data_IF_214126980455
#
_entry.id   IF_214126980455
#
_cell.length_a   1.000
_cell.length_b   1.000
_cell.length_c   1.000
_cell.angle_alpha   90.00
_cell.angle_beta   90.00
_cell.angle_gamma   90.00
#
_symmetry.space_group_name_H-M   'P 1'
#
loop_
_entity.id
_entity.type
_entity.pdbx_description
1 polymer ?
#
# COMPACT_ATOMS: atom_id res chain seq x y z
N UNK A 1 -12.83 -12.45 -25.34
CA UNK A 1 -13.16 -13.51 -23.72
C UNK A 1 -13.32 -12.45 -23.04
N UNK A 2 -14.59 -12.99 -22.78
CA UNK A 2 -15.30 -11.71 -21.26
C UNK A 2 -14.78 -12.31 -20.35
N UNK A 3 -14.54 -11.30 -19.07
CA UNK A 3 -14.63 -11.29 -17.79
C UNK A 3 -15.19 -10.36 -16.86
N UNK A 4 -14.82 -11.05 -15.61
CA UNK A 4 -15.91 -10.10 -15.14
C UNK A 4 -14.66 -10.06 -13.78
N UNK A 5 -14.89 -8.55 -13.08
CA UNK A 5 -13.70 -8.41 -11.62
C UNK A 5 -15.27 -8.01 -10.44
N UNK A 6 -14.58 -8.71 -9.26
CA UNK A 6 -15.75 -8.22 -8.53
C UNK A 6 -15.26 -7.53 -7.00
N UNK A 7 -15.38 -6.43 -6.65
CA UNK A 7 -14.41 -5.62 -5.54
C UNK A 7 -13.99 -4.87 -6.68
N UNK A 8 -14.69 -3.67 -6.77
CA UNK A 8 -14.05 -2.51 -7.28
C UNK A 8 -13.71 -1.01 -6.54
N UNK A 9 -12.89 -1.54 -6.03
CA UNK A 9 -11.78 -1.21 -4.76
C UNK A 9 -10.75 -0.68 -5.60
N UNK A 10 -9.32 -0.48 -4.74
CA UNK A 10 -8.59 0.37 -5.50
C UNK A 10 -8.03 -0.96 -6.30
N UNK A 11 -7.70 -2.18 -5.97
CA UNK A 11 -7.44 -3.42 -6.63
C UNK A 11 -8.46 -3.44 -7.96
N UNK A 12 -9.49 -3.67 -7.81
CA UNK A 12 -10.32 -4.25 -8.76
C UNK A 12 -10.46 -3.34 -9.92
N UNK A 13 -10.54 -1.72 -9.88
CA UNK A 13 -10.66 -0.82 -10.66
C UNK A 13 -9.72 -0.61 -11.56
N UNK A 14 -8.58 -0.72 -10.91
CA UNK A 14 -7.17 -0.85 -11.41
C UNK A 14 -7.10 -2.13 -12.62
N UNK A 15 -7.42 -3.39 -11.67
CA UNK A 15 -7.24 -4.54 -12.85
C UNK A 15 -8.26 -4.41 -14.16
N UNK A 16 -9.46 -4.05 -13.55
CA UNK A 16 -10.59 -3.53 -14.25
C UNK A 16 -10.45 -3.26 -15.61
N UNK A 17 -9.89 -1.85 -15.77
CA UNK A 17 -9.57 -1.24 -16.63
C UNK A 17 -7.78 -1.23 -17.55
N UNK A 18 -7.03 -1.93 -16.37
CA UNK A 18 -6.08 -2.65 -17.15
C UNK A 18 -6.25 -3.83 -18.14
N UNK A 19 -7.51 -4.52 -17.93
CA UNK A 19 -7.59 -5.98 -18.59
C UNK A 19 -8.14 -5.41 -20.16
N UNK A 20 -9.27 -4.33 -19.85
CA UNK A 20 -10.02 -3.43 -20.99
C UNK A 20 -8.81 -3.12 -21.65
N UNK A 21 -8.17 -2.65 -21.28
CA UNK A 21 -6.31 -2.18 -22.43
C UNK A 21 -5.91 -3.29 -22.80
N UNK A 22 -5.54 -4.02 -22.15
CA UNK A 22 -5.20 -5.56 -22.80
C UNK A 22 -5.99 -6.05 -23.63
N UNK A 23 -7.14 -5.50 -23.85
CA UNK A 23 -8.02 -6.22 -25.01
C UNK A 23 -9.04 -6.88 -24.79
N UNK A 24 -9.33 -7.30 -22.93
CA UNK A 24 -10.61 -7.93 -22.95
C UNK A 24 -12.07 -6.58 -22.71
N UNK A 25 -12.97 -7.92 -22.83
CA UNK A 25 -14.48 -7.13 -22.65
C UNK A 25 -14.55 -7.37 -20.94
N UNK A 26 -14.89 -6.47 -19.74
CA UNK A 26 -14.59 -6.16 -18.69
C UNK A 26 -15.97 -5.77 -18.04
N UNK A 27 -16.42 -6.70 -17.07
CA UNK A 27 -17.64 -5.92 -16.45
C UNK A 27 -17.00 -5.95 -14.84
N UNK A 28 -17.01 -4.71 -14.51
CA UNK A 28 -16.63 -4.53 -12.69
C UNK A 28 -17.95 -4.60 -11.76
N UNK A 29 -17.90 -5.50 -11.08
CA UNK A 29 -18.89 -5.39 -9.92
C UNK A 29 -18.71 -4.95 -8.35
N UNK A 30 -19.76 -4.25 -7.86
CA UNK A 30 -19.55 -4.16 -6.54
C UNK A 30 -20.46 -3.69 -5.74
N UNK A 31 -21.07 -4.02 -4.71
CA UNK A 31 -22.04 -3.65 -3.61
C UNK A 31 -22.24 -2.22 -3.66
N UNK A 32 -21.56 -1.40 -3.44
CA UNK A 32 -21.46 0.26 -3.52
C UNK A 32 -22.17 0.96 -4.22
N UNK A 33 -23.58 1.16 -4.56
CA UNK A 33 -24.29 1.78 -5.67
C UNK A 33 -23.44 3.28 -6.17
N UNK A 34 -23.16 3.71 -4.88
CA UNK A 34 -22.43 5.25 -5.58
C UNK A 34 -21.22 4.90 -5.92
N UNK A 35 -20.01 3.87 -5.68
CA UNK A 35 -19.28 3.68 -6.41
C UNK A 35 -18.99 3.43 -7.56
N UNK A 36 -20.36 2.70 -7.86
CA UNK A 36 -20.21 1.91 -9.62
C UNK A 36 -20.82 2.87 -10.48
N UNK A 37 -21.71 3.95 -9.93
CA UNK A 37 -21.86 5.20 -10.40
C UNK A 37 -21.07 5.90 -10.46
N UNK A 38 -20.03 6.30 -9.81
CA UNK A 38 -18.85 7.04 -10.05
C UNK A 38 -18.12 6.70 -11.43
N UNK A 39 -17.98 5.10 -10.89
CA UNK A 39 -17.00 4.55 -12.09
C UNK A 39 -17.62 4.33 -13.37
N UNK A 40 -18.69 4.16 -13.22
CA UNK A 40 -20.30 4.21 -14.52
C UNK A 40 -19.39 5.35 -15.33
N UNK A 41 -19.08 6.54 -14.99
CA UNK A 41 -18.94 8.28 -15.46
C UNK A 41 -17.74 8.56 -16.02
N UNK A 42 -16.98 7.09 -15.42
CA UNK A 42 -15.15 7.33 -15.21
C UNK A 42 -14.62 8.50 -14.77
N UNK A 43 -15.45 8.02 -13.41
CA UNK A 43 -14.81 9.15 -11.99
C UNK A 43 -13.92 7.95 -11.35
N UNK A 44 -12.94 8.32 -10.99
CA UNK A 44 -12.46 7.30 -9.35
C UNK A 44 -12.29 7.76 -8.13
N UNK A 45 -12.80 7.19 -7.04
CA UNK A 45 -12.85 7.56 -6.02
C UNK A 45 -12.12 7.08 -4.91
N UNK A 46 -10.66 7.27 -5.51
CA UNK A 46 -9.22 7.29 -4.70
C UNK A 46 -8.51 8.00 -5.92
N UNK A 47 -6.89 8.05 -5.64
CA UNK A 47 -6.08 8.49 -6.79
C UNK A 47 -5.00 7.59 -6.72
N UNK A 48 -4.88 7.43 -8.34
CA UNK A 48 -4.11 6.45 -8.58
C UNK A 48 -3.56 7.58 -9.88
N UNK A 49 -2.24 7.42 -10.33
CA UNK A 49 -1.73 8.01 -11.45
C UNK A 49 -2.12 7.24 -13.00
N UNK A 50 -2.39 8.03 -13.88
CA UNK A 50 -2.50 7.43 -15.40
C UNK A 50 -4.15 6.98 -15.45
N UNK A 51 -4.65 5.93 -14.28
CA UNK A 51 -5.95 5.32 -14.34
C UNK A 51 -7.30 5.80 -14.21
N UNK A 52 -7.18 7.65 -14.09
CA UNK A 52 -8.35 8.06 -14.81
C UNK A 52 -8.43 8.19 -16.07
N UNK A 53 -7.58 8.64 -17.12
CA UNK A 53 -7.53 8.49 -18.66
C UNK A 53 -8.10 7.46 -18.84
N UNK A 54 -7.62 5.79 -18.30
CA UNK A 54 -7.55 4.44 -18.98
C UNK A 54 -8.97 3.81 -18.76
N UNK A 55 -9.38 4.70 -17.34
CA UNK A 55 -10.89 3.91 -16.76
C UNK A 55 -11.89 4.55 -18.06
N UNK A 56 -11.76 6.41 -18.34
CA UNK A 56 -12.93 7.17 -18.80
C UNK A 56 -12.73 6.69 -20.95
N UNK A 57 -11.49 5.97 -21.06
CA UNK A 57 -11.13 5.85 -22.28
C UNK A 57 -12.11 4.38 -22.42
N UNK A 58 -11.82 3.23 -21.71
CA UNK A 58 -12.32 2.14 -22.24
C UNK A 58 -14.34 1.80 -21.48
N UNK A 59 -14.43 2.70 -20.35
CA UNK A 59 -15.57 3.05 -20.01
C UNK A 59 -16.71 3.38 -21.13
N UNK A 60 -16.05 4.91 -21.79
CA UNK A 60 -17.11 5.68 -23.44
C UNK A 60 -16.66 4.17 -24.84
N UNK A 61 -15.19 3.67 -24.46
CA UNK A 61 -15.28 2.55 -25.90
C UNK A 61 -16.19 1.72 -25.82
N UNK A 62 -17.16 1.27 -24.33
CA UNK A 62 -17.91 0.26 -23.73
C UNK A 62 -17.39 -1.25 -23.48
N UNK A 63 -16.02 -1.11 -23.63
CA UNK A 63 -14.94 -2.19 -23.22
C UNK A 63 -14.98 -2.52 -21.55
N UNK A 64 -15.24 -1.74 -20.59
CA UNK A 64 -15.26 -1.16 -19.21
C UNK A 64 -17.04 -1.03 -19.13
N UNK A 65 -17.47 -1.79 -18.10
CA UNK A 65 -18.99 -1.81 -17.88
C UNK A 65 -18.78 -1.71 -16.27
N UNK A 66 -19.70 -0.96 -15.49
CA UNK A 66 -19.76 -1.21 -13.82
C UNK A 66 -21.36 -1.77 -13.61
N UNK A 67 -21.36 -2.28 -12.45
CA UNK A 67 -22.60 -2.70 -12.32
C UNK A 67 -22.80 -3.55 -10.50
N UNK A 68 -23.68 -3.44 -9.98
CA UNK A 68 -23.88 -4.25 -8.81
C UNK A 68 -25.01 -5.11 -8.66
N UNK A 69 -24.95 -5.50 -10.31
CA UNK A 69 -26.10 -6.99 -10.80
C UNK A 69 -25.22 -7.84 -10.82
N UNK A 70 -25.15 -9.32 -10.30
CA UNK A 70 -24.51 -10.45 -10.99
C UNK A 70 -24.60 -11.19 -11.62
N UNK A 71 -26.05 -10.79 -11.98
CA UNK A 71 -26.55 -11.47 -13.11
C UNK A 71 -26.03 -11.45 -14.63
N UNK A 72 -25.73 -9.93 -14.27
CA UNK A 72 -24.65 -9.09 -16.13
C UNK A 72 -23.42 -10.07 -16.22
N UNK A 73 -22.84 -10.66 -15.15
CA UNK A 73 -21.61 -11.57 -15.51
C UNK A 73 -21.63 -13.14 -15.52
N UNK A 74 -23.10 -13.43 -15.61
CA UNK A 74 -23.39 -14.90 -15.98
C UNK A 74 -22.55 -15.46 -17.23
N UNK A 75 -22.30 -14.74 -17.82
CA UNK A 75 -21.54 -15.33 -19.31
C UNK A 75 -20.00 -14.95 -19.39
N UNK A 76 -19.29 -14.78 -18.29
CA UNK A 76 -18.45 -14.46 -18.49
C UNK A 76 -17.29 -15.73 -18.25
N UNK A 77 -16.27 -15.95 -18.96
CA UNK A 77 -15.82 -16.80 -19.12
C UNK A 77 -14.67 -16.90 -17.85
N UNK A 78 -13.96 -15.55 -17.45
CA UNK A 78 -13.31 -15.68 -16.12
C UNK A 78 -13.63 -14.65 -14.92
N UNK A 79 -13.50 -15.08 -13.47
CA UNK A 79 -14.34 -13.86 -12.64
C UNK A 79 -13.17 -13.67 -11.60
N UNK A 80 -12.60 -12.75 -11.43
CA UNK A 80 -11.43 -11.83 -10.68
C UNK A 80 -12.15 -11.60 -9.46
N UNK A 81 -11.92 -11.97 -8.44
CA UNK A 81 -12.16 -11.75 -7.33
C UNK A 81 -11.44 -10.53 -6.41
N UNK A 82 -11.75 -9.56 -6.51
CA UNK A 82 -10.44 -8.35 -5.98
C UNK A 82 -11.07 -8.18 -4.70
N UNK A 83 -11.94 -8.40 -3.80
CA UNK A 83 -12.39 -7.64 -2.84
C UNK A 83 -11.22 -7.70 -1.46
N UNK A 84 -11.76 -6.77 -0.73
CA UNK A 84 -10.87 -6.37 0.66
C UNK A 84 -10.69 -7.78 1.12
N UNK A 85 -9.05 -7.71 2.12
CA UNK A 85 -9.56 -8.56 3.03
C UNK A 85 -8.93 -7.39 4.62
N UNK A 86 -9.65 -6.89 5.46
CA UNK A 86 -9.44 -6.36 6.50
C UNK A 86 -9.03 -7.07 7.46
N UNK A 87 -8.17 -6.43 8.56
CA UNK A 87 -8.09 -6.88 9.72
C UNK A 87 -9.53 -7.22 10.23
N UNK A 88 -9.11 -8.11 11.40
CA UNK A 88 -10.46 -8.58 12.13
C UNK A 88 -10.24 -7.41 13.29
N UNK A 89 -11.57 -6.98 13.74
CA UNK A 89 -11.44 -6.22 14.76
C UNK A 89 -10.81 -6.27 16.30
N UNK A 90 -11.33 -7.68 16.72
CA UNK A 90 -10.74 -8.39 17.65
C UNK A 90 -9.72 -8.68 17.09
N UNK A 91 -8.60 -9.16 16.52
CA UNK A 91 -7.61 -9.40 17.04
C UNK A 91 -6.19 -9.20 15.56
N UNK A 92 -5.56 -10.34 15.24
CA UNK A 92 -4.59 -10.26 13.55
C UNK A 92 -4.69 -10.89 12.49
N UNK A 93 -5.99 -11.44 12.68
CA UNK A 93 -6.50 -12.54 11.65
C UNK A 93 -7.11 -11.81 10.48
N UNK A 94 -7.07 -12.31 9.31
CA UNK A 94 -8.06 -11.08 8.19
C UNK A 94 -8.85 -11.80 8.15
N UNK A 95 -10.00 -10.54 8.09
CA UNK A 95 -11.53 -11.12 7.99
C UNK A 95 -12.17 -11.42 6.47
N UNK A 96 -12.25 -12.81 6.43
CA UNK A 96 -12.73 -13.38 5.30
C UNK A 96 -13.67 -13.38 4.93
N UNK A 97 -14.38 -12.49 5.32
CA UNK A 97 -15.95 -12.71 5.17
C UNK A 97 -16.43 -12.29 3.98
N UNK A 98 -16.21 -11.00 2.93
CA UNK A 98 -15.71 -10.52 2.08
C UNK A 98 -16.14 -11.60 1.03
N UNK A 99 -14.66 -12.08 1.05
CA UNK A 99 -14.11 -12.84 0.05
C UNK A 99 -14.98 -14.33 -0.31
N UNK A 100 -15.52 -14.90 0.99
CA UNK A 100 -16.45 -16.36 0.80
C UNK A 100 -17.60 -15.46 0.41
N UNK A 101 -18.22 -14.58 0.66
CA UNK A 101 -19.57 -13.93 0.10
C UNK A 101 -19.67 -13.27 -1.71
N UNK A 102 -18.24 -13.01 -2.26
CA UNK A 102 -18.08 -12.44 -3.25
C UNK A 102 -18.16 -14.33 -3.96
N UNK A 103 -17.40 -14.86 -3.17
CA UNK A 103 -17.39 -16.22 -4.41
C UNK A 103 -18.43 -17.04 -4.32
N UNK A 104 -19.14 -16.89 -3.15
CA UNK A 104 -20.80 -17.62 -3.46
C UNK A 104 -21.83 -16.92 -4.42
N UNK A 105 -21.57 -15.34 -4.18
CA UNK A 105 -22.35 -14.41 -5.17
C UNK A 105 -22.18 -15.32 -6.57
N UNK A 106 -20.37 -15.50 -6.78
CA UNK A 106 -20.33 -15.61 -8.21
C UNK A 106 -20.53 -16.79 -8.72
N UNK A 107 -20.20 -17.92 -7.73
CA UNK A 107 -20.58 -19.29 -8.25
C UNK A 107 -22.23 -19.48 -7.98
N UNK A 108 -22.87 -18.52 -7.84
CA UNK A 108 -24.62 -18.94 -7.96
C UNK A 108 -25.07 -18.27 -9.53
N UNK A 109 -24.09 -17.70 -10.34
CA UNK A 109 -24.25 -17.11 -11.59
C UNK A 109 -23.53 -17.72 -12.86
N UNK A 110 -22.64 -18.10 -12.01
CA UNK A 110 -21.41 -18.32 -13.14
C UNK A 110 -21.41 -19.39 -14.00
N UNK A 111 -21.16 -19.43 -15.56
CA UNK A 111 -21.73 -20.35 -16.16
C UNK A 111 -20.95 -21.96 -16.17
N UNK A 112 -21.37 -22.99 -16.56
CA UNK A 112 -20.83 -23.93 -16.71
C UNK A 112 -19.11 -24.00 -17.28
N UNK A 113 -17.91 -24.33 -16.99
CA UNK A 113 -16.71 -23.70 -17.53
C UNK A 113 -16.09 -22.86 -17.07
N UNK A 114 -16.47 -21.72 -16.56
CA UNK A 114 -16.25 -20.66 -16.10
C UNK A 114 -15.08 -20.75 -15.07
N UNK A 115 -14.13 -19.77 -14.54
CA UNK A 115 -12.92 -20.10 -13.92
C UNK A 115 -12.66 -18.88 -12.62
N UNK A 116 -12.98 -19.11 -11.67
CA UNK A 116 -13.14 -18.20 -10.33
C UNK A 116 -11.58 -18.00 -10.12
N UNK A 117 -10.85 -16.53 -9.98
CA UNK A 117 -9.55 -16.41 -9.36
C UNK A 117 -9.83 -15.56 -8.54
N UNK A 118 -9.10 -16.30 -7.86
CA UNK A 118 -8.59 -14.83 -6.04
C UNK A 118 -7.78 -13.75 -6.24
N UNK A 119 -7.84 -12.91 -6.56
CA UNK A 119 -6.60 -12.21 -6.42
C UNK A 119 -5.86 -11.20 -5.04
N UNK A 120 -7.42 -11.38 -4.25
CA UNK A 120 -6.97 -10.79 -2.49
C UNK A 120 -6.13 -11.38 -1.70
N UNK A 121 -5.50 -10.85 -1.11
CA UNK A 121 -4.52 -11.58 -0.24
C UNK A 121 -5.09 -12.23 1.05
N UNK A 122 -4.86 -13.16 1.22
CA UNK A 122 -5.78 -14.24 2.33
C UNK A 122 -4.92 -15.17 2.53
N UNK A 123 -4.65 -15.74 3.94
CA UNK A 123 -4.62 -16.60 4.98
C UNK A 123 -4.11 -17.98 3.64
N UNK A 124 -2.99 -18.52 4.08
CA UNK A 124 -2.88 -19.84 3.25
C UNK A 124 -3.85 -21.10 3.91
N UNK A 125 -3.95 -21.87 2.85
CA UNK A 125 -5.55 -22.60 2.55
C UNK A 125 -6.68 -22.22 2.37
N UNK A 126 -6.57 -20.96 2.50
CA UNK A 126 -8.09 -20.21 1.76
C UNK A 126 -8.87 -20.41 0.39
N UNK A 127 -7.72 -20.66 -0.62
CA UNK A 127 -8.12 -21.13 -1.59
C UNK A 127 -8.81 -22.44 -1.86
N UNK A 128 -8.10 -23.37 -0.96
CA UNK A 128 -8.91 -24.89 -1.28
C UNK A 128 -9.37 -24.81 -0.07
N UNK A 129 -9.85 -24.62 0.92
CA UNK A 129 -11.43 -24.20 1.28
C UNK A 129 -12.52 -24.12 0.34
N UNK A 130 -12.07 -22.39 -0.20
CA UNK A 130 -12.92 -22.33 -0.89
C UNK A 130 -13.30 -23.05 -2.34
N UNK A 131 -12.36 -23.61 -2.97
CA UNK A 131 -12.66 -24.86 -3.99
C UNK A 131 -13.61 -26.38 -3.80
N UNK A 132 -13.44 -26.71 -2.03
CA UNK A 132 -14.04 -27.55 -1.76
C UNK A 132 -15.74 -26.87 -1.77
N UNK A 133 -16.48 -25.63 -2.15
CA UNK A 133 -17.55 -25.19 -1.89
C UNK A 133 -18.09 -24.86 -3.15
N UNK A 134 -17.26 -24.82 -4.36
CA UNK A 134 -17.57 -24.47 -5.55
C UNK A 134 -18.93 -25.74 -6.22
N UNK A 135 -19.13 -25.12 -7.01
CA UNK A 135 -19.99 -26.59 -7.48
C UNK A 135 -19.31 -27.02 -8.62
N UNK A 136 -19.35 -28.11 -8.97
CA UNK A 136 -18.61 -29.27 -9.76
C UNK A 136 -18.35 -28.80 -11.44
N UNK A 137 -19.35 -27.71 -11.75
CA UNK A 137 -18.84 -27.57 -13.23
C UNK A 137 -18.05 -25.79 -13.22
N UNK A 138 -17.49 -25.59 -12.16
CA UNK A 138 -16.71 -24.73 -12.14
C UNK A 138 -15.48 -24.94 -11.59
N UNK A 139 -13.99 -24.17 -11.55
CA UNK A 139 -12.81 -24.16 -11.51
C UNK A 139 -12.10 -22.98 -10.97
N UNK A 140 -11.06 -23.47 -9.71
CA UNK A 140 -10.86 -21.85 -8.85
C UNK A 140 -9.59 -21.99 -9.32
N UNK A 141 -9.00 -20.89 -9.74
CA UNK A 141 -6.81 -20.49 -9.64
C UNK A 141 -7.09 -19.56 -8.52
N UNK A 142 -5.66 -19.35 -7.58
CA UNK A 142 -5.28 -18.29 -6.84
C UNK A 142 -4.19 -17.09 -8.15
N UNK A 143 -4.34 -15.62 -7.83
CA UNK A 143 -3.07 -15.17 -8.75
C UNK A 143 -3.45 -14.12 -7.96
N UNK A 144 -2.24 -13.91 -7.09
CA UNK A 144 -2.35 -12.67 -6.16
C UNK A 144 -1.49 -11.67 -7.13
N UNK A 145 -2.39 -10.22 -6.56
CA UNK A 145 -1.29 -9.30 -7.09
C UNK A 145 -0.06 -8.59 -6.46
N UNK A 146 0.58 -7.77 -7.15
CA UNK A 146 2.31 -7.83 -6.45
C UNK A 146 2.21 -6.10 -6.73
N UNK A 147 0.91 -5.36 -7.24
CA UNK A 147 1.21 -4.03 -7.62
C UNK A 147 1.53 -2.74 -6.33
N UNK A 148 1.99 -2.10 -6.67
CA UNK A 148 2.26 -0.86 -5.65
C UNK A 148 1.22 0.32 -6.03
N UNK A 149 0.61 0.85 -5.07
CA UNK A 149 -0.39 2.21 -5.34
C UNK A 149 0.76 3.50 -5.79
N UNK A 150 0.45 4.08 -6.46
CA UNK A 150 0.93 5.20 -7.60
C UNK A 150 1.91 4.80 -8.78
N UNK A 151 2.02 3.03 -9.02
CA UNK A 151 2.54 2.49 -10.19
C UNK A 151 1.30 1.22 -10.59
N UNK A 152 0.30 1.24 -10.34
CA UNK A 152 -0.72 0.39 -10.27
C UNK A 152 -1.11 0.23 -11.46
N UNK A 153 -1.19 0.77 -12.89
CA UNK A 153 -1.57 0.40 -13.79
C UNK A 153 -0.06 -0.07 -14.43
N UNK A 154 1.26 0.74 -14.02
CA UNK A 154 2.03 -0.19 -15.14
C UNK A 154 2.60 -1.73 -14.67
N UNK A 155 2.75 -1.70 -12.63
CA UNK A 155 2.59 -2.77 -12.66
C UNK A 155 1.57 -3.95 -12.82
N UNK A 156 0.35 -3.43 -13.14
CA UNK A 156 -0.52 -4.57 -14.12
C UNK A 156 -0.31 -4.52 -15.24
N UNK A 157 -0.24 -3.79 -16.26
CA UNK A 157 0.05 -3.50 -17.50
C UNK A 157 1.05 -4.65 -17.67
N UNK A 158 2.39 -4.21 -17.46
CA UNK A 158 3.56 -5.01 -17.63
C UNK A 158 4.03 -5.49 -15.89
N UNK A 159 3.55 -6.68 -15.35
CA UNK A 159 3.87 -6.98 -14.17
C UNK A 159 5.69 -8.07 -14.23
N UNK A 160 5.73 -7.76 -13.20
CA UNK A 160 7.11 -8.19 -13.32
C UNK A 160 7.24 -9.80 -13.15
N UNK A 161 5.94 -10.51 -12.68
CA UNK A 161 5.54 -11.66 -13.08
C UNK A 161 4.24 -11.94 -13.06
N UNK A 162 4.08 -13.09 -13.63
CA UNK A 162 2.38 -13.97 -12.90
C UNK A 162 2.40 -14.70 -12.21
N UNK A 163 2.32 -15.10 -10.45
CA UNK A 163 2.39 -16.09 -10.22
C UNK A 163 0.71 -16.64 -10.50
N UNK A 164 0.75 -18.58 -10.68
CA UNK A 164 -0.93 -18.35 -10.82
C UNK A 164 -1.00 -20.17 -9.71
N UNK A 165 -1.75 -19.90 -8.63
CA UNK A 165 -1.91 -21.15 -8.30
C UNK A 165 -2.89 -21.90 -9.33
N UNK A 166 -2.80 -23.33 -9.98
CA UNK A 166 -4.04 -23.97 -10.55
C UNK A 166 -4.09 -25.54 -9.80
N UNK A 167 -5.18 -25.91 -10.41
CA UNK A 167 -5.20 -27.83 -9.90
C UNK A 167 -5.57 -28.12 -10.98
N UNK A 168 -5.46 -27.44 -12.23
CA UNK A 168 -5.75 -27.98 -13.70
C UNK A 168 -4.82 -27.70 -14.56
N UNK A 169 -4.33 -28.30 -15.63
CA UNK A 169 -4.17 -27.36 -17.26
C UNK A 169 -5.02 -26.15 -17.50
N UNK A 170 -6.34 -26.76 -17.68
CA UNK A 170 -7.79 -26.02 -18.20
C UNK A 170 -7.27 -24.82 -17.25
N UNK A 171 -7.28 -24.41 -16.40
CA UNK A 171 -7.39 -23.78 -15.21
C UNK A 171 -6.13 -22.98 -16.01
N UNK A 172 -4.89 -22.99 -16.03
CA UNK A 172 -3.54 -22.27 -15.80
C UNK A 172 -3.90 -21.92 -18.04
N UNK A 173 -4.71 -22.75 -18.39
CA UNK A 173 -4.87 -22.13 -19.94
C UNK A 173 -5.49 -21.03 -20.18
N UNK A 174 -6.85 -21.11 -19.25
CA UNK A 174 -7.72 -20.15 -19.52
C UNK A 174 -7.00 -19.12 -18.84
N UNK A 175 -6.42 -18.57 -17.97
CA UNK A 175 -5.37 -17.45 -17.77
C UNK A 175 -4.54 -17.26 -18.72
N UNK A 176 -3.81 -17.56 -19.23
CA UNK A 176 -2.73 -17.50 -20.25
C UNK A 176 -3.39 -17.30 -21.45
N UNK A 177 -4.48 -17.84 -21.65
CA UNK A 177 -5.59 -16.08 -22.35
C UNK A 177 -5.73 -14.99 -22.19
N UNK A 178 -5.69 -14.84 -20.96
CA UNK A 178 -6.31 -14.27 -20.41
C UNK A 178 -5.33 -13.15 -20.20
N UNK A 179 -4.02 -13.40 -19.97
CA UNK A 179 -2.74 -12.55 -20.06
C UNK A 179 -1.87 -12.75 -21.28
N UNK A 180 -2.63 -13.30 -22.13
CA UNK A 180 -1.46 -13.55 -23.52
C UNK A 180 -1.20 -12.05 -24.30
N UNK A 181 -1.31 -10.95 -23.74
CA UNK A 181 -0.44 -9.81 -24.05
C UNK A 181 0.97 -9.41 -23.00
N UNK A 182 0.48 -9.90 -21.87
CA UNK A 182 1.78 -9.94 -21.42
C UNK A 182 2.34 -10.94 -21.18
N UNK A 183 2.20 -11.88 -21.61
CA UNK A 183 3.31 -13.05 -21.98
C UNK A 183 3.79 -12.77 -23.81
N UNK A 184 2.96 -12.22 -24.64
CA UNK A 184 3.87 -11.95 -25.41
C UNK A 184 5.19 -10.66 -25.13
N UNK A 185 4.72 -10.35 -24.27
CA UNK A 185 5.86 -9.31 -24.14
C UNK A 185 6.78 -9.64 -22.70
N UNK A 186 6.67 -10.90 -22.66
CA UNK A 186 8.17 -11.63 -21.69
C UNK A 186 7.87 -11.84 -20.65
N UNK A 187 6.87 -11.31 -20.06
CA UNK A 187 6.07 -11.33 -18.23
C UNK A 187 6.45 -12.75 -17.70
N UNK A 188 7.34 -13.25 -17.07
CA UNK A 188 7.93 -14.27 -16.33
C UNK A 188 5.97 -15.42 -15.87
N UNK A 189 5.93 -16.56 -16.07
CA UNK A 189 4.71 -17.23 -15.39
C UNK A 189 5.40 -18.21 -15.11
N UNK A 190 5.05 -18.31 -13.63
CA UNK A 190 5.03 -19.05 -12.12
C UNK A 190 3.78 -20.04 -12.10
N UNK A 191 3.69 -20.71 -12.74
CA UNK A 191 2.47 -22.15 -12.45
C UNK A 191 3.01 -22.44 -10.93
N UNK A 192 2.01 -22.43 -9.59
CA UNK A 192 2.20 -23.38 -8.73
C UNK A 192 0.78 -23.75 -8.45
N UNK A 193 1.18 -24.56 -7.32
CA UNK A 193 -0.76 -25.05 -6.57
C UNK A 193 -1.36 -23.56 -5.51
N UNK A 194 -2.25 -23.93 -5.30
CA UNK A 194 -2.85 -22.74 -4.47
C UNK A 194 -2.33 -22.23 -3.50
N UNK A 195 -2.02 -23.29 -2.39
CA UNK A 195 -1.46 -22.67 -1.18
C UNK A 195 -0.09 -21.88 -1.43
N UNK A 196 0.92 -22.38 -2.26
CA UNK A 196 1.79 -21.65 -2.73
C UNK A 196 1.65 -20.31 -3.31
N UNK A 197 1.04 -20.26 -3.96
CA UNK A 197 0.35 -18.95 -4.76
C UNK A 197 -0.37 -18.26 -3.53
N UNK A 198 -1.11 -18.20 -2.28
CA UNK A 198 -1.27 -17.64 -1.70
C UNK A 198 0.29 -17.36 -0.90
N UNK A 199 1.08 -18.25 -0.04
CA UNK A 199 2.11 -17.95 0.27
C UNK A 199 3.45 -17.11 0.04
N UNK A 200 3.04 -16.98 -1.83
CA UNK A 200 3.83 -16.29 -2.78
C UNK A 200 3.82 -14.83 -2.20
N UNK A 201 2.62 -14.24 -2.15
CA UNK A 201 2.08 -12.41 -1.37
C UNK A 201 2.86 -12.68 -0.52
N UNK A 202 2.32 -13.16 0.94
CA UNK A 202 2.56 -12.72 2.34
C UNK A 202 4.16 -13.03 2.34
N UNK A 203 4.72 -13.74 1.61
CA UNK A 203 6.17 -14.08 1.79
C UNK A 203 7.04 -12.54 1.06
N UNK A 204 6.45 -12.03 0.13
CA UNK A 204 6.87 -11.26 -0.56
C UNK A 204 7.24 -9.92 0.32
N UNK A 205 5.80 -10.15 0.59
CA UNK A 205 5.57 -8.88 1.52
C UNK A 205 6.38 -8.49 3.13
N UNK A 206 6.65 -9.93 3.85
CA UNK A 206 6.85 -10.10 5.10
C UNK A 206 8.54 -9.63 4.53
N UNK A 207 9.15 -10.01 3.09
CA UNK A 207 10.73 -9.71 2.64
C UNK A 207 10.75 -8.48 2.89
N UNK A 208 10.02 -7.76 2.64
CA UNK A 208 9.55 -6.45 2.40
C UNK A 208 9.90 -5.60 3.34
N UNK A 209 9.05 -5.87 4.36
CA UNK A 209 8.73 -4.98 5.64
C UNK A 209 10.02 -5.66 6.22
N UNK A 210 10.80 -7.11 6.12
CA UNK A 210 11.98 -7.11 7.09
C UNK A 210 13.38 -6.37 6.84
N UNK A 211 13.55 -5.68 5.43
CA UNK A 211 14.26 -5.21 4.69
C UNK A 211 14.09 -3.89 5.20
N UNK A 212 12.61 -3.26 5.31
CA UNK A 212 12.49 -2.05 6.19
C UNK A 212 12.83 -1.78 7.64
N UNK A 213 12.38 -2.86 7.92
CA UNK A 213 12.77 -2.71 9.69
C UNK A 213 14.30 -3.04 9.76
N UNK A 214 15.02 -3.97 9.21
CA UNK A 214 16.42 -3.98 9.29
C UNK A 214 17.25 -2.60 9.10
N UNK A 215 16.83 -2.09 7.39
CA UNK A 215 17.80 -0.79 7.65
C UNK A 215 17.24 0.50 9.11
N UNK A 216 15.97 0.41 9.43
CA UNK A 216 15.94 1.09 10.31
C UNK A 216 16.77 0.73 11.90
N UNK A 217 16.54 -0.61 11.92
CA UNK A 217 17.47 -0.65 13.25
C UNK A 217 18.79 -0.81 13.25
N UNK A 218 19.60 -0.80 11.52
CA UNK A 218 21.06 -0.06 11.61
C UNK A 218 20.90 1.40 11.78
N UNK A 219 19.77 1.90 11.58
CA UNK A 219 19.62 3.53 11.60
C UNK A 219 19.95 3.99 13.28
N UNK A 220 19.32 2.85 13.88
CA UNK A 220 19.82 3.34 15.68
C UNK A 220 21.23 3.11 15.90
N UNK A 221 22.11 2.10 15.23
CA UNK A 221 23.05 2.13 15.15
C UNK A 221 24.08 2.96 14.80
N UNK A 222 23.87 3.68 13.71
CA UNK A 222 24.44 4.75 12.81
C UNK A 222 24.23 6.01 14.36
N UNK A 223 23.26 6.13 14.61
CA UNK A 223 22.98 7.36 15.58
C UNK A 223 23.86 7.31 16.84
N UNK A 224 24.22 6.05 17.61
CA UNK A 224 24.93 5.71 18.38
C UNK A 224 26.74 5.77 18.60
N UNK A 225 27.10 5.48 17.03
CA UNK A 225 28.22 5.48 16.71
C UNK A 225 28.72 6.12 15.55
N UNK A 226 27.93 7.33 15.19
CA UNK A 226 28.36 8.76 14.62
C UNK A 226 28.33 8.27 13.07
N UNK A 227 27.68 7.13 12.49
CA UNK A 227 28.08 6.38 10.78
C UNK A 227 26.21 7.19 10.62
N UNK A 228 26.71 7.03 9.23
CA UNK A 228 25.25 7.51 8.20
C UNK A 228 24.93 6.04 7.52
N UNK A 229 23.17 6.33 7.62
CA UNK A 229 22.30 4.84 7.46
C UNK A 229 22.38 5.17 5.63
N UNK A 230 22.64 6.53 5.43
CA UNK A 230 22.11 6.30 3.96
C UNK A 230 23.30 5.77 3.44
N UNK A 231 24.77 6.14 3.84
CA UNK A 231 25.74 5.37 3.07
C UNK A 231 25.98 4.29 3.28
N UNK A 232 25.46 3.70 4.32
CA UNK A 232 25.64 2.12 4.64
C UNK A 232 24.53 1.31 4.03
N UNK A 233 23.11 1.67 3.42
CA UNK A 233 22.51 1.15 2.73
C UNK A 233 22.61 1.65 1.01
N UNK A 234 22.80 2.40 0.71
CA UNK A 234 23.95 2.56 -0.19
C UNK A 234 25.15 1.65 -0.47
N UNK A 235 25.94 1.43 0.30
CA UNK A 235 27.34 0.54 0.41
C UNK A 235 26.69 -1.14 0.32
N UNK A 236 25.79 -1.62 1.62
CA UNK A 236 25.48 -3.04 0.72
C UNK A 236 24.31 -3.30 -0.26
N UNK A 237 23.68 -2.15 -0.77
CA UNK A 237 22.78 -2.44 -1.99
C UNK A 237 23.45 -2.41 -3.09
N UNK A 238 24.78 -2.17 -3.36
CA UNK A 238 26.08 -2.88 -4.13
C UNK A 238 25.87 -3.88 -4.64
N UNK A 239 25.53 -5.00 -3.58
CA UNK A 239 25.89 -6.57 -3.40
C UNK A 239 24.23 -6.53 -4.25
N UNK A 240 24.60 -7.79 -5.43
CA UNK A 240 23.51 -7.90 -6.07
C UNK A 240 22.52 -8.54 -5.20
N UNK A 241 23.18 -9.40 -4.53
CA UNK A 241 22.53 -10.45 -3.55
C UNK A 241 21.38 -9.93 -2.57
N UNK A 242 21.46 -8.37 -2.53
CA UNK A 242 20.57 -7.79 -1.25
C UNK A 242 20.12 -6.68 -2.29
N UNK A 243 20.39 -5.66 -3.15
CA UNK A 243 20.18 -4.96 -4.12
C UNK A 243 19.48 -4.09 -2.95
N UNK A 244 19.34 -2.60 -3.86
CA UNK A 244 18.96 -1.14 -3.13
C UNK A 244 17.64 -0.90 -2.47
N UNK A 245 16.62 -1.58 -2.96
CA UNK A 245 15.16 -1.35 -3.26
C UNK A 245 14.98 -1.46 -1.73
N UNK A 246 13.77 -1.13 -0.77
CA UNK A 246 13.40 -0.97 0.32
C UNK A 246 14.89 -1.06 1.63
N UNK A 247 15.67 -0.29 1.33
CA UNK A 247 16.92 -0.06 1.95
C UNK A 247 16.77 1.28 2.25
N UNK A 248 15.22 1.91 2.61
CA UNK A 248 15.64 3.48 2.74
C UNK A 248 14.98 3.27 4.23
N UNK A 249 16.28 3.84 5.27
CA UNK A 249 15.21 4.55 6.88
C UNK A 249 14.68 5.63 6.65
N UNK A 250 14.04 5.92 7.54
CA UNK A 250 12.92 6.51 7.98
C UNK A 250 11.93 6.33 9.27
N UNK A 251 10.42 6.35 9.09
CA UNK A 251 9.66 6.56 10.44
C UNK A 251 8.82 5.16 10.14
N UNK A 252 9.00 3.99 9.39
CA UNK A 252 9.09 2.77 9.20
C UNK A 252 7.57 3.12 7.99
N UNK A 253 7.52 1.85 7.38
CA UNK A 253 6.34 1.40 6.86
C UNK A 253 4.65 1.55 7.18
N UNK A 254 3.89 1.76 6.33
CA UNK A 254 2.33 1.84 6.65
C UNK A 254 1.73 0.96 5.78
N UNK A 255 0.28 1.90 5.38
CA UNK A 255 -0.33 1.54 4.05
C UNK A 255 -1.24 0.61 4.82
N UNK A 256 -2.20 0.01 3.64
CA UNK A 256 -3.40 -0.75 3.83
C UNK A 256 -2.71 -2.35 3.83
N UNK A 257 -1.10 -2.64 3.14
CA UNK A 257 -1.03 -4.04 2.74
C UNK A 257 0.67 -4.33 4.08
N UNK A 258 1.49 -4.31 4.06
CA UNK A 258 2.67 -4.46 4.73
C UNK A 258 2.55 -4.89 6.08
N UNK A 259 1.69 -3.74 7.03
CA UNK A 259 1.16 -3.79 8.56
C UNK A 259 0.29 -5.23 8.78
N UNK A 260 -0.75 -4.83 7.96
CA UNK A 260 -1.90 -6.30 8.03
C UNK A 260 -1.81 -7.69 7.88
N UNK A 261 -0.72 -7.43 6.43
CA UNK A 261 -0.03 -9.00 5.74
C UNK A 261 0.55 -9.50 6.84
N UNK A 262 1.56 -8.97 7.59
CA UNK A 262 2.57 -9.69 8.14
C UNK A 262 1.29 -10.47 9.85
N UNK A 263 0.86 -9.50 9.93
CA UNK A 263 0.19 -9.73 11.04
C UNK A 263 -0.72 -10.97 10.96
N UNK A 264 -1.78 -10.76 9.64
CA UNK A 264 -2.49 -12.32 9.38
C UNK A 264 -1.70 -13.01 9.31
N UNK A 265 -0.42 -13.21 8.66
CA UNK A 265 0.56 -14.23 8.71
C UNK A 265 1.17 -14.91 9.74
N UNK A 266 1.22 -14.17 10.52
CA UNK A 266 1.79 -14.58 11.92
C UNK A 266 0.38 -15.36 12.87
N UNK A 267 -0.77 -14.50 12.94
CA UNK A 267 -2.13 -15.52 13.39
C UNK A 267 -2.14 -16.99 12.67
N UNK A 268 -2.19 -16.68 11.15
CA UNK A 268 -2.52 -18.04 10.09
C UNK A 268 -1.34 -19.42 10.61
N UNK A 269 0.20 -18.59 10.61
CA UNK A 269 1.10 -19.39 11.36
C UNK A 269 0.67 -19.68 13.02
N UNK A 270 -0.06 -19.19 13.31
CA UNK A 270 -0.31 -19.99 14.97
C UNK A 270 -1.46 -21.05 14.59
N UNK A 271 -2.74 -20.35 14.05
CA UNK A 271 -3.55 -21.85 13.84
C UNK A 271 -2.92 -23.04 13.26
N UNK A 272 -2.09 -23.06 12.14
CA UNK A 272 -1.78 -24.32 11.61
C UNK A 272 -0.32 -25.02 12.58
N UNK A 273 -0.39 -24.75 13.55
CA UNK A 273 1.33 -24.62 14.41
C UNK A 273 2.43 -24.32 14.10
N UNK A 274 2.63 -23.23 12.99
CA UNK A 274 3.83 -23.08 12.40
C UNK A 274 4.45 -22.14 13.28
N UNK A 275 4.26 -21.17 14.23
CA UNK A 275 4.21 -19.95 14.76
C UNK A 275 5.70 -19.59 15.30
N UNK A 276 6.54 -20.44 15.55
CA UNK A 276 8.21 -20.77 15.53
C UNK A 276 8.54 -19.77 14.06
N UNK A 277 8.37 -20.32 12.92
CA UNK A 277 8.75 -20.23 11.36
C UNK A 277 8.37 -19.12 11.44
N UNK A 278 7.69 -18.17 11.88
CA UNK A 278 7.30 -16.71 11.80
C UNK A 278 7.52 -15.63 12.88
N UNK A 279 8.04 -16.47 13.84
CA UNK A 279 8.25 -15.42 15.21
C UNK A 279 8.98 -14.37 15.05
N UNK A 280 10.32 -14.11 14.45
CA UNK A 280 10.59 -12.88 14.02
C UNK A 280 10.21 -11.57 13.32
N UNK A 281 8.73 -12.04 12.82
CA UNK A 281 8.31 -11.08 12.09
C UNK A 281 7.21 -9.68 13.17
N UNK A 282 7.33 -10.83 14.51
CA UNK A 282 7.03 -9.90 15.74
C UNK A 282 8.30 -8.78 16.16
N UNK A 283 9.49 -9.39 15.81
CA UNK A 283 10.31 -8.26 16.45
C UNK A 283 10.26 -7.32 14.87
N UNK A 284 9.97 -7.53 13.73
CA UNK A 284 9.99 -6.72 12.25
C UNK A 284 8.74 -5.23 12.79
N UNK A 285 7.92 -5.85 13.01
CA UNK A 285 6.39 -5.01 13.52
C UNK A 285 7.05 -4.35 14.73
N UNK A 286 8.22 -4.65 16.00
CA UNK A 286 8.03 -4.01 16.82
C UNK A 286 9.41 -2.88 16.47
N UNK A 287 10.04 -3.17 15.59
CA UNK A 287 11.04 -2.05 15.24
C UNK A 287 10.48 -1.04 14.08
N UNK A 288 9.30 -1.70 13.16
CA UNK A 288 8.68 -0.64 12.99
C UNK A 288 7.96 0.02 13.79
N UNK A 289 7.11 -0.12 14.60
CA UNK A 289 6.55 0.59 15.58
C UNK A 289 7.54 1.69 16.44
N UNK A 290 8.56 0.91 17.01
CA UNK A 290 9.43 1.70 17.56
C UNK A 290 10.29 3.01 16.35
N UNK A 291 10.56 2.96 15.15
CA UNK A 291 10.94 3.71 14.29
C UNK A 291 9.71 5.14 14.30
N UNK A 292 8.68 5.15 14.76
CA UNK A 292 7.65 6.10 15.43
C UNK A 292 7.86 6.97 16.27
N UNK A 293 8.36 6.03 17.09
CA UNK A 293 8.25 6.03 18.96
C UNK A 293 9.60 6.98 18.76
N UNK A 294 10.58 6.91 18.00
CA UNK A 294 11.93 7.88 17.81
C UNK A 294 11.80 8.94 17.52
N UNK A 295 11.16 9.40 16.48
CA UNK A 295 10.78 10.67 16.23
C UNK A 295 9.86 11.40 17.00
N UNK A 296 8.81 10.71 18.09
CA UNK A 296 8.60 12.16 18.89
C UNK A 296 9.52 11.87 19.84
N UNK A 297 10.85 10.83 20.08
CA UNK A 297 11.44 11.23 21.72
C UNK A 297 12.75 12.31 20.94
N UNK A 298 12.91 12.37 19.51
CA UNK A 298 13.40 13.41 18.73
C UNK A 298 12.96 14.71 19.60
N UNK A 299 11.65 15.03 18.75
CA UNK A 299 10.78 15.94 19.12
C UNK A 299 11.03 16.63 20.36
N UNK A 300 10.79 15.48 21.69
CA UNK A 300 10.84 15.94 22.88
C UNK A 300 12.32 16.29 23.22
N UNK A 301 13.28 15.65 22.56
CA UNK A 301 14.23 16.42 22.85
C UNK A 301 14.67 17.43 22.26
N UNK A 302 14.78 17.91 21.17
CA UNK A 302 14.61 19.32 20.44
C UNK A 302 13.71 20.40 21.25
N UNK A 303 12.49 20.22 21.34
CA UNK A 303 11.35 20.94 22.10
C UNK A 303 11.52 20.99 23.63
N UNK A 304 11.90 19.98 23.99
CA UNK A 304 11.65 19.86 25.74
C UNK A 304 10.21 19.22 25.78
N UNK A 305 9.78 18.14 26.89
CA UNK A 305 8.83 17.69 27.52
C UNK A 305 7.58 18.08 27.99
N UNK A 306 7.28 19.49 27.62
CA UNK A 306 6.04 19.99 27.56
C UNK A 306 6.17 20.74 26.39
N UNK A 307 4.69 20.33 25.34
CA UNK A 307 5.35 20.31 23.91
C UNK A 307 3.98 21.71 23.77
N UNK A 308 3.01 21.76 24.82
CA UNK A 308 1.75 23.09 24.47
C UNK A 308 2.23 24.16 24.14
N UNK A 309 3.28 24.95 24.32
CA UNK A 309 3.04 26.10 23.83
C UNK A 309 4.14 25.72 22.39
N UNK A 310 4.03 24.79 21.34
CA UNK A 310 5.19 24.71 20.14
C UNK A 310 4.17 24.37 19.31
N UNK A 311 4.20 25.14 18.06
CA UNK A 311 3.52 24.66 16.95
C UNK A 311 4.63 23.95 15.91
N UNK A 312 3.42 22.79 15.51
CA UNK A 312 5.03 21.90 14.56
C UNK A 312 4.58 21.43 13.55
N UNK A 313 5.03 21.36 12.47
CA UNK A 313 3.94 21.36 11.16
C UNK A 313 4.74 20.00 10.80
N UNK A 314 3.98 19.56 9.68
CA UNK A 314 4.26 17.99 9.00
C UNK A 314 3.04 18.05 7.64
N UNK A 315 4.62 17.84 7.33
CA UNK A 315 4.53 17.37 6.08
C UNK A 315 4.88 16.22 5.41
N UNK A 316 3.23 15.59 5.27
CA UNK A 316 3.21 14.49 4.70
C UNK A 316 1.87 13.77 5.74
N UNK A 317 0.79 13.32 5.13
CA UNK A 317 -0.31 12.40 5.92
C UNK A 317 -0.43 11.03 5.51
N UNK A 318 -0.03 10.88 3.57
CA UNK A 318 -0.23 9.64 3.37
C UNK A 318 1.38 8.95 3.70
N UNK A 319 0.99 7.20 4.00
CA UNK A 319 2.17 6.40 4.28
C UNK A 319 3.10 6.54 3.27
N UNK A 320 3.10 7.03 2.21
CA UNK A 320 4.05 7.05 1.30
C UNK A 320 3.32 8.50 -0.21
N UNK A 321 4.47 8.72 -0.75
CA UNK A 321 4.08 9.49 -1.93
C UNK A 321 3.34 8.95 -3.13
N UNK A 322 2.28 9.65 -4.30
CA UNK A 322 1.50 9.22 -5.12
C UNK A 322 0.49 8.24 -4.91
N UNK A 323 -0.25 8.53 -3.64
CA UNK A 323 -1.25 7.99 -2.88
C UNK A 323 -1.97 9.01 -2.20
N UNK A 324 -3.11 8.75 -2.24
CA UNK A 324 -4.03 8.89 -1.27
C UNK A 324 -4.50 8.48 0.18
N UNK A 325 -3.53 6.97 0.18
CA UNK A 325 -4.22 6.10 1.25
C UNK A 325 -2.85 6.92 2.75
N UNK A 326 -3.79 6.48 3.95
CA UNK A 326 -3.56 7.30 5.19
C UNK A 326 -3.87 5.76 6.61
N UNK A 327 -3.96 4.97 5.61
CA UNK A 327 -4.25 3.47 6.84
C UNK A 327 -2.87 3.10 6.86
N UNK A 328 -2.93 2.91 8.81
CA UNK A 328 -1.99 2.85 9.42
C UNK A 328 -0.94 3.66 8.68
N UNK A 329 -0.68 5.30 8.28
CA UNK A 329 0.06 6.26 8.39
C UNK A 329 1.08 6.84 9.44
N UNK A 330 2.29 6.01 9.13
CA UNK A 330 3.42 6.39 10.56
C UNK A 330 3.36 8.33 10.81
N UNK A 331 2.91 8.67 9.29
CA UNK A 331 3.20 10.28 9.70
C UNK A 331 1.88 10.84 10.34
N UNK A 332 0.39 10.22 10.27
CA UNK A 332 -0.77 10.52 10.79
C UNK A 332 -0.32 10.29 12.58
N UNK A 333 0.54 8.95 12.58
CA UNK A 333 0.26 8.26 14.22
C UNK A 333 1.54 9.17 14.97
N UNK A 334 2.32 9.78 13.94
CA UNK A 334 3.64 10.48 15.05
C UNK A 334 2.73 12.14 15.28
N UNK A 335 2.04 12.37 14.61
CA UNK A 335 1.11 13.67 14.47
C UNK A 335 0.18 13.73 15.76
N UNK A 336 -0.09 12.50 15.24
CA UNK A 336 -1.56 12.34 16.76
C UNK A 336 -1.30 12.34 17.89
N UNK A 337 0.20 11.52 18.07
CA UNK A 337 0.71 11.31 19.45
C UNK A 337 1.54 12.39 19.52
N UNK A 338 2.57 13.43 18.91
CA UNK A 338 2.40 14.80 19.72
C UNK A 338 1.36 15.79 19.47
N UNK A 339 0.50 15.96 18.93
CA UNK A 339 -0.61 16.66 18.97
C UNK A 339 -1.65 16.26 20.41
N UNK A 340 -1.55 15.08 20.66
CA UNK A 340 -2.04 14.36 22.18
C UNK A 340 -0.98 14.93 23.24
N UNK A 341 0.30 14.90 22.93
CA UNK A 341 1.41 15.48 24.31
C UNK A 341 0.89 17.36 24.10
N UNK A 342 0.17 17.64 23.76
CA UNK A 342 -0.28 19.30 23.50
C UNK A 342 0.37 20.11 22.58
N UNK A 343 1.14 19.80 21.87
CA UNK A 343 1.30 20.63 20.70
C UNK A 343 0.14 21.46 19.55
N UNK A 344 0.49 22.47 18.99
CA UNK A 344 -0.64 21.91 18.16
C UNK A 344 0.28 22.11 16.51
N UNK A 345 -0.76 21.21 16.41
CA UNK A 345 0.03 20.17 14.92
C UNK A 345 -0.70 20.56 13.49
N UNK A 346 -0.16 21.38 12.76
CA UNK A 346 -0.60 20.94 11.16
C UNK A 346 -0.09 20.68 10.17
N UNK A 347 -0.76 20.17 9.44
CA UNK A 347 -0.65 18.76 8.28
C UNK A 347 -1.00 19.49 7.25
N UNK A 348 0.32 19.36 6.00
CA UNK A 348 0.00 19.32 4.89
C UNK A 348 0.11 18.21 3.96
N UNK A 349 -0.70 17.53 2.74
CA UNK A 349 -0.18 16.61 2.10
C UNK A 349 -0.78 17.21 0.99
N UNK A 350 -0.26 16.60 0.00
CA UNK A 350 -0.87 17.01 -1.51
C UNK A 350 -1.72 16.18 -1.84
N UNK A 351 -2.33 14.99 -1.32
CA UNK A 351 -3.60 14.14 -1.69
C UNK A 351 -4.25 13.09 -0.40
N UNK A 352 -3.47 13.89 0.93
CA UNK A 352 -3.87 12.88 1.80
C UNK A 352 -4.71 13.57 2.45
N UNK A 353 -5.51 14.95 2.34
CA UNK A 353 -5.86 15.82 3.37
C UNK A 353 -7.25 15.07 3.71
N UNK A 354 -8.22 15.30 2.59
CA UNK A 354 -9.44 14.72 3.16
C UNK A 354 -9.81 13.24 3.65
N UNK A 355 -8.91 12.21 3.31
CA UNK A 355 -9.16 11.03 3.95
C UNK A 355 -8.11 10.96 5.65
N UNK A 356 -7.11 11.93 5.64
CA UNK A 356 -6.41 12.24 7.07
C UNK A 356 -8.05 13.02 7.87
N UNK A 357 -8.15 13.68 7.28
CA UNK A 357 -9.16 14.63 8.00
C UNK A 357 -10.49 14.00 8.93
N UNK A 358 -10.84 13.33 7.02
CA UNK A 358 -12.09 12.23 7.91
C UNK A 358 -11.45 11.17 9.22
N UNK A 359 -10.06 10.76 9.18
CA UNK A 359 -9.80 9.70 10.37
C UNK A 359 -9.29 10.47 11.54
N UNK A 360 -8.77 11.57 11.40
CA UNK A 360 -8.13 12.37 12.34
C UNK A 360 -8.76 13.32 12.60
N UNK A 361 -9.86 13.66 12.98
CA UNK A 361 -10.76 14.98 12.47
C UNK A 361 -10.35 16.06 13.75
N UNK A 362 -9.45 15.90 14.72
CA UNK A 362 -8.58 16.76 15.94
C UNK A 362 -7.59 17.42 15.21
N UNK A 363 -6.85 16.81 14.65
CA UNK A 363 -5.79 17.60 13.78
C UNK A 363 -5.88 18.85 13.04
N UNK A 364 -5.06 19.87 12.89
CA UNK A 364 -5.21 20.75 11.26
C UNK A 364 -4.60 20.57 10.53
N UNK A 365 -5.36 20.85 9.43
CA UNK A 365 -4.80 20.89 8.04
C UNK A 365 -5.01 21.86 7.37
N UNK A 366 -3.42 21.90 6.85
CA UNK A 366 -3.43 23.21 5.62
C UNK A 366 -3.38 23.02 4.09
N UNK A 367 -4.05 23.81 3.28
CA UNK A 367 -3.86 23.02 1.87
C UNK A 367 -2.62 23.41 1.54
N UNK A 368 -2.16 24.85 1.78
CA UNK A 368 -0.60 24.99 0.80
C UNK A 368 0.32 24.65 2.12
N UNK A 369 1.92 24.42 1.62
CA UNK A 369 2.64 24.48 2.57
C UNK A 369 3.11 25.50 3.10
N UNK A 370 2.81 26.69 2.82
CA UNK A 370 2.90 27.93 2.96
C UNK A 370 2.21 28.25 4.55
N UNK A 371 1.00 27.61 4.53
CA UNK A 371 0.02 28.11 5.64
C UNK A 371 0.56 26.89 6.51
N UNK A 372 0.71 25.86 6.18
CA UNK A 372 1.16 24.62 7.19
C UNK A 372 2.54 25.34 7.99
N UNK A 373 3.46 25.83 7.25
CA UNK A 373 4.63 25.99 8.09
C UNK A 373 4.73 27.21 8.89
N UNK A 374 3.72 28.29 8.36
CA UNK A 374 3.89 29.32 8.95
C UNK A 374 3.62 29.64 10.65
N UNK A 375 4.65 30.20 11.36
CA UNK A 375 5.32 30.35 12.75
C UNK A 375 5.13 29.20 13.43
N UNK A 376 5.81 27.96 12.89
CA UNK A 376 6.49 26.64 13.12
C UNK A 376 7.43 26.50 13.78
N UNK A 377 7.76 26.24 15.28
CA UNK A 377 8.86 26.29 16.01
C UNK A 377 9.89 24.77 15.70
N UNK A 378 9.01 23.79 14.97
CA UNK A 378 9.49 22.95 14.34
C UNK A 378 9.31 22.47 12.76
N UNK A 379 9.79 22.08 11.75
CA UNK A 379 8.83 20.96 10.43
C UNK A 379 9.46 19.42 10.83
N UNK A 380 8.14 18.69 10.32
CA UNK A 380 9.03 17.15 10.39
C UNK A 380 8.52 16.74 8.95
N UNK A 381 9.53 16.76 8.44
CA UNK A 381 8.97 16.10 7.07
C UNK A 381 9.05 14.13 7.35
N UNK A 382 7.80 14.10 7.19
CA UNK A 382 6.90 12.38 7.46
C UNK A 382 6.76 11.64 6.16
N UNK A 383 6.40 12.64 4.85
CA UNK A 383 5.83 11.70 3.23
C UNK A 383 6.81 12.60 2.40
N UNK A 384 7.94 11.47 1.59
CA UNK A 384 8.46 12.06 0.71
C UNK A 384 8.39 11.96 -0.97
N UNK A 385 6.79 13.25 -0.14
CA UNK A 385 6.56 13.58 -1.53
C UNK A 385 8.00 14.33 -2.37
N UNK A 386 7.39 14.84 -3.91
CA UNK A 386 8.39 15.24 -4.32
C UNK A 386 8.62 16.88 -4.36
N UNK A 387 7.43 17.50 -4.34
CA UNK A 387 7.19 18.84 -3.68
C UNK A 387 7.84 19.27 -2.85
N UNK A 388 7.99 18.59 -1.43
CA UNK A 388 9.13 18.86 -0.54
C UNK A 388 10.13 18.50 -0.30
N UNK A 389 11.08 18.08 -1.74
CA UNK A 389 12.49 17.98 -1.79
C UNK A 389 12.56 19.10 -2.61
N UNK A 390 11.53 19.52 -3.25
CA UNK A 390 11.97 20.97 -4.66
C UNK A 390 11.87 22.11 -3.62
N UNK A 391 11.57 22.01 -2.19
CA UNK A 391 11.15 23.78 -1.38
C UNK A 391 12.54 24.04 -1.38
N UNK A 392 12.76 25.66 -1.52
CA UNK A 392 13.45 26.28 -1.22
C UNK A 392 13.50 26.96 0.40
N UNK A 393 14.46 26.22 0.83
CA UNK A 393 14.90 26.12 2.57
C UNK A 393 14.93 27.89 2.57
N UNK A 394 15.58 28.60 1.87
CA UNK A 394 15.66 30.34 2.44
C UNK A 394 14.04 31.19 2.49
N UNK A 395 13.29 30.80 1.39
CA UNK A 395 12.12 30.85 1.62
C UNK A 395 11.13 30.54 2.92
N UNK A 396 11.20 28.95 2.70
CA UNK A 396 10.81 28.34 4.20
C UNK A 396 10.79 29.29 4.96
N UNK A 397 12.69 29.63 5.53
CA UNK A 397 13.03 29.89 6.64
C UNK A 397 12.37 31.52 6.82
N UNK A 398 11.43 32.00 6.17
CA UNK A 398 10.86 33.13 6.45
C UNK A 398 9.61 32.89 7.28
N UNK A 399 9.08 32.37 6.76
CA UNK A 399 7.63 31.47 7.44
C UNK A 399 7.42 31.57 8.97
N UNK A 400 8.55 30.35 8.74
CA UNK A 400 8.53 29.63 10.50
C UNK A 400 9.25 30.84 11.76
N UNK A 401 8.96 29.89 12.89
CA UNK A 401 9.45 30.65 13.66
C UNK A 401 10.74 30.34 14.82
N UNK A 402 11.21 29.00 13.90
CA UNK A 402 12.31 28.44 13.95
C UNK A 402 12.87 27.49 13.09
N UNK A 403 13.81 28.22 12.74
CA UNK A 403 14.39 26.99 11.11
C UNK A 403 14.63 25.66 11.65
N UNK A 404 13.65 24.84 12.24
CA UNK A 404 14.50 23.65 12.57
C UNK A 404 13.70 22.27 11.42
N UNK A 405 14.34 21.65 11.35
CA UNK A 405 13.71 20.87 10.72
C UNK A 405 14.33 19.16 11.03
N UNK A 406 13.13 18.19 11.12
CA UNK A 406 13.94 16.63 10.78
C UNK A 406 12.99 15.87 9.51
N UNK A 407 13.84 15.64 9.20
CA UNK A 407 13.85 14.76 8.06
C UNK A 407 13.52 13.14 8.51
N UNK A 408 12.06 12.57 8.18
CA UNK A 408 12.13 11.45 8.96
C UNK A 408 12.17 10.51 7.54
N UNK A 409 12.23 11.15 6.69
CA UNK A 409 12.67 9.79 5.44
C UNK A 409 13.57 10.12 4.49
N UNK A 410 14.63 10.86 5.18
CA UNK A 410 16.13 10.67 4.84
C UNK A 410 15.85 11.23 3.18
N UNK A 411 15.25 12.24 2.56
CA UNK A 411 15.36 12.73 1.16
C UNK A 411 15.16 13.91 0.95
N UNK A 412 15.11 14.94 2.25
CA UNK A 412 15.78 16.03 1.58
C UNK A 412 17.31 16.50 1.86
N UNK A 413 17.80 17.21 0.70
CA UNK A 413 18.95 17.60 0.43
C UNK A 413 19.75 18.26 1.80
N UNK A 414 20.56 17.69 2.91
CA UNK A 414 21.00 18.14 3.94
C UNK A 414 21.87 19.81 3.59
N UNK A 415 22.79 19.03 3.23
CA UNK A 415 23.71 20.30 2.77
C UNK A 415 23.26 21.52 2.57
N UNK A 416 22.53 21.33 1.36
CA UNK A 416 21.33 22.99 1.12
C UNK A 416 20.40 23.61 2.06
N UNK A 417 19.54 22.74 2.88
CA UNK A 417 19.53 23.19 4.21
C UNK A 417 19.81 23.57 5.52
N UNK A 418 21.05 23.09 5.66
CA UNK A 418 22.33 23.85 6.52
C UNK A 418 22.88 24.63 5.61
N UNK A 419 23.22 24.75 4.89
CA UNK A 419 23.59 26.44 3.86
C UNK A 419 22.77 27.37 3.99
N UNK A 420 21.36 27.21 3.93
CA UNK A 420 20.58 27.80 4.54
C UNK A 420 20.02 28.45 5.77
N UNK A 421 20.58 28.16 6.68
CA UNK A 421 21.17 28.11 8.01
C UNK A 421 19.73 27.66 8.73
N UNK A 422 19.57 26.24 8.05
CA UNK A 422 18.57 25.19 9.22
C UNK A 422 19.36 24.73 10.10
N UNK A 423 18.83 24.24 11.65
CA UNK A 423 18.98 23.44 12.45
C UNK A 423 18.57 21.77 12.10
N UNK A 424 18.99 21.01 11.31
CA UNK A 424 18.52 20.01 10.55
C UNK A 424 19.04 19.07 11.26
N UNK A 425 18.11 17.78 11.26
CA UNK A 425 17.86 16.63 12.33
C UNK A 425 17.50 15.45 10.62
N UNK A 426 18.26 14.33 10.76
CA UNK A 426 17.70 12.97 9.97
C UNK A 426 17.92 11.78 10.82
N UNK A 427 16.42 10.55 10.81
CA UNK A 427 17.17 9.51 11.38
C UNK A 427 18.52 8.83 10.62
N UNK A 428 19.54 8.39 11.83
CA UNK A 428 20.25 7.02 11.53
C UNK A 428 21.30 8.03 10.71
N UNK A 429 21.57 9.36 10.82
CA UNK A 429 22.78 10.61 10.49
C UNK A 429 23.16 11.78 11.91
N UNK A 430 24.02 11.22 11.84
CA UNK A 430 24.81 11.82 13.30
C UNK A 430 25.12 13.42 12.51
#
# INVERSE_FOLDING_TARGET
>A
MKISVIGTGYLGATHAACMAELGLDVVGVDSDAAKIEALSKGELPFYEPELPELLSKHVKGGKLKFTTDYSEIADCDVHFICVGTPQMKDGLAADLSYVKSAFAAVAAVAKPGSLLVGKSTVPVGTAQELAKQLPAHTELAWNPEFLREGFAVEDTLRPNRLVVGVTSDRAEEILKEAYAVNLKEGTPWVRANLPTAELVKVSANSFLATKISFINAMAEICETTGGDVTVLAKAIGYDPRIGNRFLQAGIGFGGGCLPKDIRAFMARAEELGASQAVEFLKDIDAINLRARKRVINLVEKELGLDLKSFKIAVLGATFKPDSDDVRDSPALDIAAQIHAAGAEVTIHDPKGIEPARKRFPALNFAEKVEECVSGADLILHLTEWKEYRELDPAAIKKLVKQAKILDGRNMLDREKWQAAGWDFHALGRA
#
